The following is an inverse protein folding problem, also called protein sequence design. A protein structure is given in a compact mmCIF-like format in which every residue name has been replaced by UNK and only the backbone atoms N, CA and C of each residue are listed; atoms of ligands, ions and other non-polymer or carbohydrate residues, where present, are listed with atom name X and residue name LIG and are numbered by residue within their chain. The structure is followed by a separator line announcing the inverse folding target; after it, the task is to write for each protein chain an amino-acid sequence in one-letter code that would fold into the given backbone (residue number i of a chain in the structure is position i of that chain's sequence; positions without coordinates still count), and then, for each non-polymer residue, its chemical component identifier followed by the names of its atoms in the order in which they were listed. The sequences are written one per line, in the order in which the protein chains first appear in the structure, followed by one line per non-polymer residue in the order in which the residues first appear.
data_IF_415616951798
#
_entry.id   IF_415616951798
#
_cell.length_a   1.000
_cell.length_b   1.000
_cell.length_c   1.000
_cell.angle_alpha   90.00
_cell.angle_beta   90.00
_cell.angle_gamma   90.00
#
_symmetry.space_group_name_H-M   'P 1'
#
loop_
_entity.id
_entity.type
_entity.pdbx_description
1 polymer ?
#
# COMPACT_ATOMS: atom_id res chain seq x y z
N UNK A 1 29.49 2.39 17.33
CA UNK A 1 28.12 2.47 17.51
C UNK A 1 27.48 1.16 16.51
N UNK A 2 27.00 0.54 17.00
CA UNK A 2 26.41 -0.55 16.17
C UNK A 2 25.39 0.30 14.84
N UNK A 3 26.12 -0.69 13.76
CA UNK A 3 25.19 -0.05 12.32
C UNK A 3 24.18 -0.64 12.31
N UNK A 4 23.18 0.05 12.16
CA UNK A 4 21.45 -0.09 12.03
C UNK A 4 20.82 -0.14 11.20
N UNK A 5 20.62 -0.76 10.02
CA UNK A 5 19.88 -0.55 8.73
C UNK A 5 18.31 -0.48 8.76
N UNK A 6 17.79 0.39 8.32
CA UNK A 6 16.36 0.29 7.93
C UNK A 6 16.19 -0.50 6.55
N UNK A 7 15.58 -0.83 6.11
CA UNK A 7 15.09 -1.92 5.04
C UNK A 7 13.61 -1.87 4.83
N UNK A 8 13.23 -1.64 3.47
CA UNK A 8 11.70 -1.63 3.29
C UNK A 8 11.82 -2.10 1.61
N UNK A 9 10.18 -2.92 1.86
CA UNK A 9 9.51 -3.16 0.96
C UNK A 9 8.61 -2.61 0.45
N UNK A 10 8.13 -1.26 -0.34
CA UNK A 10 7.38 -0.40 -0.77
C UNK A 10 5.95 -1.07 -1.10
N UNK A 11 5.23 -1.70 -0.74
CA UNK A 11 3.71 -2.13 -1.68
C UNK A 11 2.75 -1.60 -2.05
N UNK A 12 1.87 -1.75 -2.47
CA UNK A 12 0.51 -1.19 -2.80
C UNK A 12 -0.63 -1.24 -2.09
N UNK A 13 -0.70 -2.39 -1.37
CA UNK A 13 -1.58 -2.47 0.23
C UNK A 13 -0.42 -2.22 1.41
N UNK A 14 0.30 -2.97 1.58
CA UNK A 14 1.50 -3.21 2.33
C UNK A 14 2.67 -3.54 2.36
N UNK A 15 3.17 -2.53 2.99
CA UNK A 15 4.70 -2.27 2.78
C UNK A 15 5.55 -3.12 4.08
N UNK A 16 6.66 -3.80 3.64
CA UNK A 16 7.69 -4.63 4.87
C UNK A 16 8.51 -3.54 5.37
N UNK A 17 8.59 -3.65 6.42
CA UNK A 17 9.71 -2.73 7.16
C UNK A 17 10.53 -3.93 7.95
N UNK A 18 11.98 -3.65 8.07
CA UNK A 18 12.40 -4.42 8.97
C UNK A 18 13.74 -3.59 9.70
N UNK A 19 14.02 -3.78 10.41
CA UNK A 19 15.86 -3.46 11.30
C UNK A 19 16.93 -4.52 11.00
N UNK A 20 17.30 -4.34 10.75
CA UNK A 20 19.07 -5.15 10.32
C UNK A 20 19.95 -4.34 11.01
N UNK A 21 20.57 -5.37 12.35
CA UNK A 21 22.21 -4.77 12.91
C UNK A 21 23.22 -5.70 12.18
N UNK A 22 24.18 -5.17 11.56
CA UNK A 22 25.05 -5.30 11.35
C UNK A 22 26.10 -5.56 12.55
N UNK A 23 26.46 -6.83 12.39
CA UNK A 23 27.66 -7.22 14.07
C UNK A 23 28.95 -8.02 12.78
N UNK A 24 29.88 -7.77 13.41
CA UNK A 24 31.02 -8.06 13.49
C UNK A 24 31.34 -9.92 13.31
N UNK A 25 30.55 -10.23 14.75
CA UNK A 25 30.82 -12.01 14.52
C UNK A 25 29.84 -12.49 14.25
N UNK A 26 28.71 -11.48 14.22
CA UNK A 26 27.56 -13.08 13.76
C UNK A 26 26.44 -12.19 12.33
N UNK A 27 27.32 -11.28 11.62
CA UNK A 27 26.93 -10.69 10.41
C UNK A 27 25.82 -9.68 10.54
N UNK A 28 24.53 -10.07 9.74
CA UNK A 28 23.89 -9.41 9.14
C UNK A 28 22.35 -9.65 10.52
N UNK A 29 22.05 -9.11 11.34
CA UNK A 29 20.91 -10.35 12.31
C UNK A 29 19.52 -9.15 12.41
N UNK A 30 18.52 -9.84 11.87
CA UNK A 30 16.85 -8.95 12.30
C UNK A 30 16.50 -8.73 13.83
N UNK A 31 16.74 -7.14 13.74
CA UNK A 31 16.17 -6.98 15.04
C UNK A 31 14.68 -6.03 15.07
N UNK A 32 13.89 -6.44 14.33
CA UNK A 32 12.66 -6.11 14.40
C UNK A 32 12.14 -6.41 12.28
N UNK A 33 10.80 -6.49 12.26
CA UNK A 33 9.85 -6.79 11.63
C UNK A 33 8.66 -6.73 11.56
N UNK A 34 8.00 -5.98 10.46
CA UNK A 34 6.89 -5.04 10.71
C UNK A 34 6.07 -5.06 9.14
N UNK A 35 4.56 -5.59 9.35
CA UNK A 35 4.11 -5.35 8.19
C UNK A 35 2.91 -4.45 7.70
N UNK A 36 2.86 -3.09 7.56
CA UNK A 36 2.85 -2.13 7.64
C UNK A 36 1.34 -1.56 6.36
N UNK A 37 -0.28 -2.14 6.37
CA UNK A 37 -1.30 -2.00 5.92
C UNK A 37 -1.56 -0.30 5.89
N UNK A 38 -1.61 -0.04 4.61
CA UNK A 38 -1.72 1.18 4.00
C UNK A 38 -3.50 1.60 3.85
N UNK A 39 -4.09 2.65 4.00
CA UNK A 39 -5.22 2.91 3.67
C UNK A 39 -5.35 3.44 2.55
N UNK A 40 -4.56 3.76 1.43
CA UNK A 40 -4.84 4.43 0.02
C UNK A 40 -6.02 4.23 -0.59
N UNK A 41 -6.17 3.08 -0.28
CA UNK A 41 -7.52 2.31 -1.48
C UNK A 41 -8.47 3.37 -0.98
N UNK A 42 -9.23 3.26 0.71
CA UNK A 42 -9.72 4.01 1.50
C UNK A 42 -10.11 5.14 1.21
N UNK A 43 -8.82 5.81 1.44
CA UNK A 43 -8.71 7.69 0.80
C UNK A 43 -9.01 8.27 -0.77
N UNK A 44 -9.36 7.09 -2.05
CA UNK A 44 -9.35 6.97 -3.42
C UNK A 44 -10.54 7.38 -2.70
N UNK A 45 -11.46 5.55 -2.95
CA UNK A 45 -12.58 5.65 -2.19
C UNK A 45 -13.71 6.56 -1.90
N UNK A 46 -13.19 7.03 -0.86
CA UNK A 46 -13.60 8.56 0.13
C UNK A 46 -13.70 9.81 -0.80
N UNK A 47 -12.44 10.14 -1.78
CA UNK A 47 -12.56 11.23 -2.41
C UNK A 47 -13.75 10.96 -3.68
N UNK A 48 -13.71 9.75 -4.54
CA UNK A 48 -14.61 9.52 -5.27
C UNK A 48 -16.11 9.54 -5.21
N UNK A 49 -16.47 9.08 -3.59
CA UNK A 49 -17.66 9.05 -2.97
C UNK A 49 -17.82 10.25 -2.81
N UNK A 50 -17.17 11.37 -2.28
CA UNK A 50 -17.35 12.91 -1.85
C UNK A 50 -17.18 13.81 -3.23
N UNK A 51 -16.76 12.99 -5.18
CA UNK A 51 -16.98 13.95 -6.12
C UNK A 51 -18.34 13.37 -6.55
N UNK A 52 -18.99 12.32 -6.48
CA UNK A 52 -19.65 11.84 -6.73
C UNK A 52 -21.09 12.30 -6.44
N UNK A 53 -20.96 12.86 -4.98
CA UNK A 53 -22.19 13.85 -4.24
C UNK A 53 -22.27 14.67 -4.75
N UNK A 54 -21.32 15.35 -4.90
CA UNK A 54 -21.20 17.17 -5.80
C UNK A 54 -21.36 16.86 -7.20
N UNK A 55 -21.34 16.13 -7.49
CA UNK A 55 -21.96 15.41 -9.12
C UNK A 55 -23.48 15.86 -9.24
N UNK A 56 -23.73 14.64 -7.99
CA UNK A 56 -25.45 14.52 -8.42
C UNK A 56 -26.11 16.07 -7.61
N UNK A 57 -25.25 16.94 -6.70
CA UNK A 57 -26.10 17.66 -6.32
C UNK A 57 -25.86 19.00 -7.27
N UNK A 58 -25.27 19.70 -8.39
CA UNK A 58 -25.12 20.25 -9.23
C UNK A 58 -26.01 19.66 -10.74
N UNK A 59 -26.31 18.32 -10.51
CA UNK A 59 -27.29 18.01 -11.72
C UNK A 59 -28.26 18.26 -11.35
N UNK A 60 -28.93 18.28 -10.11
CA UNK A 60 -30.09 18.40 -9.93
C UNK A 60 -30.69 19.84 -10.39
N UNK A 61 -30.16 20.95 -10.39
CA UNK A 61 -31.02 22.03 -11.11
C UNK A 61 -31.36 22.80 -9.67
N UNK A 62 -31.19 22.55 -8.51
CA UNK A 62 -32.38 23.18 -7.30
C UNK A 62 -32.04 25.01 -7.45
N UNK A 63 -30.58 25.30 -7.92
CA UNK A 63 -30.10 26.81 -7.49
C UNK A 63 -28.92 26.70 -8.67
N UNK A 64 -28.81 27.98 -9.44
CA UNK A 64 -27.60 28.43 -10.05
C UNK A 64 -26.27 28.10 -9.42
N UNK A 65 -25.69 27.78 -10.27
CA UNK A 65 -24.00 27.26 -9.41
C UNK A 65 -23.31 27.49 -11.05
N UNK A 66 -22.03 28.55 -10.70
CA UNK A 66 -21.38 28.86 -11.99
C UNK A 66 -20.43 27.20 -12.16
N UNK A 67 -20.35 27.10 -13.54
CA UNK A 67 -19.58 25.62 -14.33
C UNK A 67 -17.75 26.26 -13.33
N UNK A 68 -17.71 24.63 -13.23
CA UNK A 68 -15.98 25.09 -12.34
C UNK A 68 -15.62 23.89 -13.36
N UNK A 69 -14.43 24.39 -13.97
CA UNK A 69 -13.49 23.47 -14.53
C UNK A 69 -12.14 23.46 -13.65
N UNK A 70 -11.54 22.27 -14.16
CA UNK A 70 -10.31 21.48 -13.75
C UNK A 70 -8.91 22.25 -13.71
N UNK A 71 -9.26 23.78 -13.70
CA UNK A 71 -8.17 24.46 -14.22
C UNK A 71 -7.29 24.75 -12.73
N UNK A 72 -6.96 23.88 -12.10
CA UNK A 72 -6.36 23.55 -10.84
C UNK A 72 -4.72 23.13 -11.02
N UNK A 73 -3.68 24.87 -11.03
CA UNK A 73 -2.64 24.54 -11.25
C UNK A 73 -2.12 23.44 -9.85
N UNK A 74 -1.09 23.02 -9.76
CA UNK A 74 -0.43 21.77 -8.34
C UNK A 74 1.34 22.33 -8.67
N UNK A 75 1.32 22.47 -7.32
CA UNK A 75 2.71 22.80 -7.17
C UNK A 75 3.54 21.43 -7.43
N UNK A 76 4.50 21.88 -7.71
CA UNK A 76 5.77 20.99 -8.36
C UNK A 76 6.01 19.52 -6.76
N UNK A 77 5.83 18.26 -7.65
CA UNK A 77 5.89 17.68 -6.46
C UNK A 77 4.82 17.39 -6.17
N UNK A 78 3.58 17.33 -6.17
CA UNK A 78 2.26 17.40 -5.84
C UNK A 78 1.95 15.80 -5.97
N UNK A 79 1.39 15.15 -5.22
CA UNK A 79 1.12 13.69 -4.63
C UNK A 79 -0.43 13.68 -4.82
N UNK A 80 -1.41 12.77 -5.41
CA UNK A 80 -2.78 12.35 -5.25
C UNK A 80 -2.64 12.22 -3.29
N UNK A 81 -3.75 12.25 -2.65
CA UNK A 81 -3.75 12.16 -1.24
C UNK A 81 -3.49 10.81 -0.63
N UNK A 82 -4.19 9.92 -1.69
CA UNK A 82 -3.43 8.27 -1.60
C UNK A 82 -2.71 8.00 -1.51
N UNK A 83 -1.93 8.36 -2.41
CA UNK A 83 -0.10 8.57 -2.85
C UNK A 83 0.66 8.68 -1.55
N UNK A 84 0.42 10.08 -1.35
CA UNK A 84 1.16 10.71 -0.01
C UNK A 84 1.07 10.29 1.68
N UNK A 85 -0.57 9.96 1.43
CA UNK A 85 -0.62 8.77 2.59
C UNK A 85 0.50 7.48 2.98
N UNK A 86 0.69 6.88 1.96
CA UNK A 86 1.37 5.62 1.89
C UNK A 86 2.64 6.11 2.19
N UNK A 87 3.14 7.22 1.25
CA UNK A 87 4.46 8.00 1.71
C UNK A 87 5.10 8.08 3.06
N UNK A 88 3.70 9.08 3.76
CA UNK A 88 4.07 9.73 4.88
C UNK A 88 3.64 8.63 6.00
N UNK A 89 3.37 7.50 5.89
CA UNK A 89 2.82 6.33 7.04
C UNK A 89 3.85 5.38 7.15
N UNK A 90 5.08 4.99 5.76
CA UNK A 90 6.13 4.65 5.74
C UNK A 90 6.92 5.47 6.51
N UNK A 91 7.08 6.66 5.74
CA UNK A 91 8.03 7.52 6.91
C UNK A 91 8.00 7.79 8.43
N UNK A 92 6.61 7.89 8.75
CA UNK A 92 6.12 7.66 10.19
C UNK A 92 6.93 6.58 11.26
N UNK A 93 6.65 5.63 10.27
CA UNK A 93 7.06 4.27 10.89
C UNK A 93 8.36 4.57 10.80
N UNK A 94 9.10 4.72 10.45
CA UNK A 94 10.87 4.98 9.92
C UNK A 94 10.82 6.09 11.25
N UNK A 95 10.65 6.83 11.37
CA UNK A 95 10.76 8.17 12.08
C UNK A 95 10.83 7.85 13.70
N UNK A 96 9.82 6.82 13.57
CA UNK A 96 9.54 6.42 14.81
C UNK A 96 10.53 5.54 15.38
N UNK A 97 10.90 4.35 14.81
CA UNK A 97 12.13 3.37 14.66
C UNK A 97 13.61 4.34 15.03
N UNK A 98 13.79 5.29 13.94
CA UNK A 98 14.78 6.20 14.40
C UNK A 98 14.72 7.07 15.52
N UNK A 99 13.86 7.11 16.18
CA UNK A 99 13.64 7.68 17.36
C UNK A 99 14.21 6.99 18.78
N UNK A 100 14.18 5.46 18.55
CA UNK A 100 14.76 4.34 19.72
C UNK A 100 15.77 3.64 19.22
N UNK A 101 16.42 3.72 17.39
CA UNK A 101 17.60 2.71 17.63
C UNK A 101 18.18 3.97 16.76
N UNK A 102 19.49 3.66 17.10
CA UNK A 102 20.62 4.70 16.15
C UNK A 102 20.38 4.04 14.14
N UNK A 103 19.85 4.17 13.68
CA UNK A 103 19.43 3.97 12.35
C UNK A 103 20.39 5.10 11.60
N UNK A 104 21.61 4.10 11.14
CA UNK A 104 22.87 4.87 10.20
C UNK A 104 22.48 5.05 8.88
N UNK A 105 21.45 3.78 8.11
CA UNK A 105 21.59 3.64 6.85
C UNK A 105 20.27 3.40 6.58
N UNK A 106 19.36 3.49 4.61
CA UNK A 106 18.20 2.76 5.05
C UNK A 106 17.90 2.40 3.42
N UNK A 107 17.78 0.92 3.23
CA UNK A 107 17.67 0.24 2.10
C UNK A 107 15.92 -0.22 1.51
N UNK A 108 16.02 0.79 0.27
CA UNK A 108 14.70 0.58 -0.11
C UNK A 108 14.65 0.02 -1.37
N UNK A 109 13.69 -1.22 -1.69
CA UNK A 109 13.74 -1.67 -2.90
C UNK A 109 12.71 -0.62 -3.91
N UNK A 110 13.52 -0.42 -4.84
CA UNK A 110 13.18 0.37 -5.91
C UNK A 110 13.17 -0.26 -7.45
N UNK A 111 11.89 -0.34 -7.71
CA UNK A 111 11.49 -0.82 -9.05
C UNK A 111 11.01 0.51 -9.98
N UNK A 112 11.59 0.98 -11.37
CA UNK A 112 11.26 1.87 -11.85
C UNK A 112 10.25 0.82 -12.92
N UNK A 113 8.81 1.61 -13.07
CA UNK A 113 8.08 0.89 -14.57
C UNK A 113 7.62 2.37 -15.10
N UNK A 114 8.38 1.91 -16.70
CA UNK A 114 8.35 2.52 -17.42
C UNK A 114 6.95 3.06 -18.29
N UNK A 115 5.72 3.77 -17.70
CA UNK A 115 4.48 3.68 -18.28
C UNK A 115 4.16 3.34 -19.99
N UNK A 116 5.17 4.74 -20.48
CA UNK A 116 4.77 5.26 -21.81
C UNK A 116 5.48 3.76 -23.07
N UNK A 117 6.72 3.11 -22.11
CA UNK A 117 6.86 2.30 -23.31
C UNK A 117 6.47 1.02 -22.82
N UNK A 118 5.78 0.72 -21.95
CA UNK A 118 4.50 -0.54 -21.46
C UNK A 118 3.43 -0.25 -22.20
N UNK A 119 2.89 1.19 -22.40
CA UNK A 119 1.96 1.28 -23.21
C UNK A 119 2.05 0.97 -24.80
N UNK A 120 2.83 1.56 -25.46
CA UNK A 120 3.49 2.11 -26.67
C UNK A 120 4.97 1.43 -26.95
N UNK A 121 5.54 0.22 -27.10
CA UNK A 121 7.29 -0.33 -27.19
C UNK A 121 7.18 0.12 -28.25
N UNK A 122 6.81 0.91 -28.84
CA UNK A 122 7.85 1.70 -30.43
C UNK A 122 8.18 3.48 -30.13
N UNK A 123 7.43 3.48 -28.79
CA UNK A 123 7.61 4.94 -28.60
C UNK A 123 9.28 5.12 -28.43
N UNK A 124 10.18 6.47 -29.40
CA UNK A 124 11.21 6.79 -29.51
C UNK A 124 11.45 7.95 -29.28
N UNK A 125 12.59 8.80 -29.25
CA UNK A 125 12.86 10.12 -29.48
C UNK A 125 12.18 11.11 -28.85
N UNK A 126 11.71 12.04 -29.44
CA UNK A 126 10.82 13.66 -28.74
C UNK A 126 9.95 13.18 -28.14
N UNK A 127 9.21 12.12 -28.47
CA UNK A 127 7.80 11.41 -27.93
C UNK A 127 7.97 10.54 -26.28
N UNK A 128 9.26 10.29 -26.36
CA UNK A 128 10.27 9.46 -25.40
C UNK A 128 10.54 10.52 -24.11
N UNK A 129 9.45 10.95 -22.90
CA UNK A 129 10.70 11.13 -22.12
C UNK A 129 11.25 10.41 -20.63
N UNK A 130 11.10 9.12 -21.23
CA UNK A 130 12.82 8.75 -20.07
C UNK A 130 13.05 7.39 -20.69
N UNK A 131 14.35 7.56 -20.69
CA UNK A 131 14.80 6.23 -21.24
C UNK A 131 15.53 5.06 -20.40
N UNK A 132 16.07 3.65 -21.16
CA UNK A 132 17.13 2.66 -20.20
C UNK A 132 16.40 1.87 -19.30
N UNK A 133 15.46 0.47 -19.74
CA UNK A 133 15.34 -0.78 -19.19
C UNK A 133 14.01 -1.49 -19.59
N UNK A 134 13.71 -1.50 -20.83
CA UNK A 134 12.31 -2.08 -21.33
C UNK A 134 11.59 -3.19 -21.18
N UNK A 135 13.05 -3.84 -21.06
CA UNK A 135 12.65 -5.70 -20.98
C UNK A 135 12.71 -6.01 -19.39
N UNK A 136 12.93 -5.64 -18.91
CA UNK A 136 13.32 -6.09 -17.56
C UNK A 136 11.87 -5.25 -16.76
N UNK A 137 11.51 -3.76 -16.88
CA UNK A 137 10.78 -3.17 -16.27
C UNK A 137 8.99 -3.62 -16.72
N UNK A 138 8.93 -4.65 -17.84
CA UNK A 138 7.60 -5.38 -18.60
C UNK A 138 7.95 -6.51 -17.55
N UNK A 139 8.97 -7.34 -17.39
CA UNK A 139 8.75 -8.31 -16.86
C UNK A 139 7.72 -8.20 -15.12
N UNK A 140 8.60 -6.94 -14.64
CA UNK A 140 8.09 -6.59 -12.95
C UNK A 140 6.92 -6.21 -13.23
N UNK A 141 6.30 -5.28 -14.37
CA UNK A 141 5.31 -5.07 -14.05
C UNK A 141 4.23 -6.29 -14.44
N UNK A 142 4.35 -6.75 -15.05
CA UNK A 142 3.78 -8.38 -15.42
C UNK A 142 3.66 -9.30 -14.43
N UNK A 143 4.74 -9.17 -13.81
CA UNK A 143 4.30 -10.48 -12.12
C UNK A 143 3.41 -9.71 -11.65
N UNK A 144 3.45 -8.38 -10.90
CA UNK A 144 2.84 -7.70 -10.16
C UNK A 144 0.96 -7.90 -10.62
N UNK A 145 0.60 -7.82 -12.21
CA UNK A 145 -0.32 -7.71 -12.72
C UNK A 145 -0.81 -9.10 -12.68
N UNK A 146 -0.15 -10.18 -13.17
CA UNK A 146 -0.71 -11.78 -12.80
C UNK A 146 -0.42 -12.40 -11.53
N UNK A 147 -0.29 -11.65 -10.35
CA UNK A 147 0.21 -12.11 -8.99
C UNK A 147 0.99 -12.80 -8.49
N UNK A 148 2.21 -12.75 -10.01
CA UNK A 148 3.22 -13.80 -9.61
C UNK A 148 2.93 -15.41 -9.58
N UNK A 149 1.63 -15.66 -10.94
CA UNK A 149 1.01 -17.03 -11.33
C UNK A 149 1.23 -16.95 -12.73
N UNK A 150 1.27 -18.02 -13.18
CA UNK A 150 0.96 -18.75 -14.32
C UNK A 150 -0.82 -18.39 -14.94
N UNK A 151 -0.93 -18.02 -15.70
CA UNK A 151 -1.95 -17.33 -16.30
C UNK A 151 -3.22 -18.52 -16.75
N UNK A 152 -2.47 -19.27 -17.13
CA UNK A 152 -3.17 -20.79 -17.59
C UNK A 152 -3.50 -21.77 -16.64
N UNK A 153 -2.39 -22.01 -15.72
CA UNK A 153 -2.70 -23.03 -14.94
C UNK A 153 -2.51 -22.73 -13.75
N UNK A 154 -2.47 -21.16 -13.25
CA UNK A 154 -2.90 -20.95 -12.19
C UNK A 154 -1.36 -21.03 -10.50
N UNK A 155 -0.38 -22.04 -11.72
CA UNK A 155 1.08 -22.30 -10.59
C UNK A 155 1.41 -21.33 -9.98
N UNK A 156 1.93 -21.51 -9.07
CA UNK A 156 2.94 -20.33 -8.26
C UNK A 156 4.17 -20.55 -7.47
N UNK A 157 4.70 -19.94 -7.70
CA UNK A 157 6.55 -20.44 -7.18
C UNK A 157 7.42 -20.65 -7.97
N UNK A 158 6.85 -20.81 -9.34
CA UNK A 158 7.70 -21.54 -10.38
C UNK A 158 8.24 -20.18 -10.96
N UNK A 159 9.03 -20.45 -12.03
CA UNK A 159 9.90 -19.55 -13.35
C UNK A 159 8.63 -19.56 -13.99
N UNK A 160 8.37 -18.18 -14.06
CA UNK A 160 7.60 -17.28 -15.17
C UNK A 160 8.28 -16.70 -16.32
N UNK A 161 7.73 -17.40 -17.56
CA UNK A 161 8.24 -16.26 -18.55
C UNK A 161 7.16 -15.44 -19.23
N UNK A 162 7.66 -14.29 -19.57
CA UNK A 162 6.93 -13.34 -20.45
C UNK A 162 6.27 -14.18 -21.65
N UNK A 163 4.99 -14.23 -21.52
CA UNK A 163 3.80 -14.94 -23.12
C UNK A 163 3.01 -13.93 -23.92
N UNK A 164 3.30 -14.27 -25.18
CA UNK A 164 2.08 -12.99 -25.93
C UNK A 164 0.68 -13.90 -25.66
N UNK A 165 -1.00 -13.02 -25.42
CA UNK A 165 -2.00 -13.80 -25.77
C UNK A 165 -1.96 -13.97 -27.06
N UNK A 166 -1.79 -13.05 -28.06
CA UNK A 166 -1.88 -13.09 -29.38
C UNK A 166 -0.60 -13.09 -29.96
N UNK A 167 0.30 -14.74 -30.64
CA UNK A 167 1.22 -14.35 -30.81
C UNK A 167 1.84 -13.68 -31.80
N UNK A 168 3.23 -13.01 -32.29
CA UNK A 168 3.98 -12.19 -33.31
C UNK A 168 3.80 -12.61 -34.21
N UNK A 169 3.59 -13.99 -34.59
CA UNK A 169 3.65 -14.34 -35.84
C UNK A 169 2.35 -14.38 -36.57
N UNK A 170 1.29 -13.82 -35.55
CA UNK A 170 -0.10 -13.94 -35.83
C UNK A 170 -0.34 -12.08 -35.64
N UNK A 171 0.47 -11.54 -35.55
CA UNK A 171 0.95 -9.52 -35.58
C UNK A 171 0.50 -9.48 -34.18
N UNK A 172 0.85 -10.35 -33.08
CA UNK A 172 1.01 -9.41 -32.00
C UNK A 172 1.63 -9.04 -31.39
N UNK A 173 1.12 -7.80 -30.51
CA UNK A 173 2.16 -6.67 -30.06
C UNK A 173 2.97 -6.72 -28.84
N UNK A 174 3.95 -5.97 -28.97
CA UNK A 174 4.66 -6.43 -27.32
C UNK A 174 4.23 -5.33 -26.26
N UNK A 175 2.87 -4.98 -26.61
CA UNK A 175 1.97 -4.24 -25.83
C UNK A 175 1.54 -4.82 -24.29
N UNK A 176 1.80 -4.58 -23.18
CA UNK A 176 0.92 -5.26 -22.31
C UNK A 176 -0.10 -5.67 -21.98
N UNK A 177 -1.07 -5.17 -23.10
CA UNK A 177 -2.46 -5.32 -22.97
C UNK A 177 -2.58 -6.97 -23.72
N UNK A 178 -1.62 -7.28 -24.74
CA UNK A 178 -1.03 -8.56 -24.85
C UNK A 178 -0.36 -9.67 -24.07
N UNK A 179 0.29 -9.10 -23.45
CA UNK A 179 1.38 -9.58 -22.35
C UNK A 179 0.89 -10.84 -21.31
N UNK A 180 1.09 -11.37 -21.34
CA UNK A 180 1.01 -12.26 -19.67
C UNK A 180 2.28 -13.22 -19.45
N UNK A 181 1.92 -13.90 -18.21
CA UNK A 181 2.79 -15.23 -17.34
C UNK A 181 2.70 -16.67 -17.72
N UNK A 182 3.41 -17.31 -18.07
CA UNK A 182 3.13 -18.55 -18.12
C UNK A 182 4.51 -19.43 -17.40
N UNK A 183 3.85 -20.40 -16.95
CA UNK A 183 5.17 -21.35 -16.15
C UNK A 183 6.06 -22.46 -18.02
N UNK A 184 6.81 -22.50 -17.50
CA UNK A 184 7.63 -23.29 -18.95
C UNK A 184 7.00 -24.15 -19.48
N UNK A 185 6.04 -25.47 -19.01
CA UNK A 185 5.03 -25.94 -19.42
C UNK A 185 4.02 -25.60 -20.47
N UNK A 186 3.00 -24.36 -19.60
CA UNK A 186 2.09 -23.81 -20.16
C UNK A 186 2.53 -23.01 -21.46
N UNK A 187 3.81 -22.55 -21.39
CA UNK A 187 4.24 -21.53 -22.78
C UNK A 187 4.81 -22.63 -23.76
N UNK A 188 5.51 -23.74 -23.23
CA UNK A 188 5.30 -24.68 -24.43
C UNK A 188 4.78 -25.22 -25.73
N UNK A 189 3.85 -25.65 -24.30
CA UNK A 189 2.33 -26.48 -25.14
C UNK A 189 1.50 -25.11 -25.67
N UNK A 190 1.17 -24.31 -25.32
CA UNK A 190 0.64 -22.92 -26.02
C UNK A 190 1.61 -22.74 -27.23
N UNK A 191 2.85 -22.70 -27.50
CA UNK A 191 3.95 -22.50 -28.27
C UNK A 191 3.33 -20.75 -29.37
N UNK A 192 3.10 -21.26 -30.40
CA UNK A 192 2.11 -19.70 -31.92
C UNK A 192 0.94 -20.28 -31.88
N UNK A 193 0.33 -20.51 -31.32
CA UNK A 193 -1.04 -20.45 -30.65
C UNK A 193 -1.58 -19.35 -30.36
N UNK A 194 -2.58 -18.95 -31.04
CA UNK A 194 -3.63 -17.77 -30.26
C UNK A 194 -4.48 -18.34 -28.43
N UNK A 195 -4.27 -17.89 -27.89
CA UNK A 195 -4.84 -17.84 -26.73
C UNK A 195 -6.67 -18.35 -26.75
N UNK A 196 -7.12 -17.84 -27.67
CA UNK A 196 -8.44 -18.40 -28.04
C UNK A 196 -8.24 -19.82 -28.22
N UNK A 197 -7.44 -20.58 -29.12
CA UNK A 197 -7.42 -21.78 -29.89
C UNK A 197 -6.76 -22.79 -28.53
N UNK A 198 -5.72 -22.03 -28.06
CA UNK A 198 -5.19 -22.85 -27.01
C UNK A 198 -6.03 -23.44 -25.94
N UNK A 199 -6.93 -22.46 -25.19
CA UNK A 199 -8.17 -22.48 -24.30
C UNK A 199 -9.64 -22.75 -24.73
N UNK A 200 -9.38 -23.03 -25.87
CA UNK A 200 -10.92 -23.56 -26.82
C UNK A 200 -11.84 -24.29 -25.88
N UNK A 201 -11.22 -25.34 -24.51
CA UNK A 201 -12.06 -25.88 -24.05
C UNK A 201 -12.16 -25.51 -22.26
N UNK A 202 -11.31 -24.05 -22.03
CA UNK A 202 -11.48 -23.49 -21.04
C UNK A 202 -12.17 -22.02 -21.23
N UNK A 203 -13.23 -21.62 -21.49
CA UNK A 203 -13.62 -20.12 -21.53
C UNK A 203 -13.85 -19.13 -20.61
N UNK A 204 -13.96 -20.04 -19.44
CA UNK A 204 -13.59 -18.65 -18.13
C UNK A 204 -11.96 -18.05 -17.89
N UNK A 205 -11.51 -18.99 -18.01
CA UNK A 205 -10.05 -19.16 -18.21
C UNK A 205 -9.41 -18.04 -19.40
N UNK A 206 -10.26 -18.27 -20.38
CA UNK A 206 -9.78 -17.46 -21.25
C UNK A 206 -10.61 -15.85 -21.17
N UNK A 207 -11.40 -15.66 -20.36
CA UNK A 207 -12.12 -14.71 -20.08
C UNK A 207 -11.37 -14.08 -19.00
N UNK A 208 -11.00 -14.86 -18.34
CA UNK A 208 -10.42 -13.86 -17.39
C UNK A 208 -9.20 -13.26 -17.48
N UNK A 209 -8.17 -13.84 -18.64
CA UNK A 209 -7.20 -13.46 -19.72
C UNK A 209 -7.42 -12.52 -20.03
N UNK A 210 -8.24 -12.43 -20.81
CA UNK A 210 -8.66 -11.14 -21.90
C UNK A 210 -8.57 -10.15 -20.76
N UNK A 211 -9.91 -10.06 -19.44
CA UNK A 211 -10.13 -9.04 -18.85
C UNK A 211 -9.23 -8.77 -18.54
N UNK A 212 -8.13 -9.27 -17.60
CA UNK A 212 -6.86 -8.85 -17.11
C UNK A 212 -5.61 -8.21 -17.49
N UNK A 213 -6.03 -8.62 -19.19
CA UNK A 213 -4.73 -8.49 -20.28
C UNK A 213 -5.16 -6.98 -20.59
N UNK A 214 -6.49 -6.47 -20.32
CA UNK A 214 -6.68 -4.96 -20.88
C UNK A 214 -7.09 -4.36 -19.83
N UNK A 215 -6.83 -5.11 -18.72
CA UNK A 215 -7.35 -3.72 -17.14
C UNK A 215 -6.19 -3.59 -16.65
N UNK A 216 -5.92 -2.05 -16.61
CA UNK A 216 -4.55 -1.06 -16.01
C UNK A 216 -4.28 -1.60 -14.36
N UNK A 217 -3.20 -1.75 -14.61
CA UNK A 217 -2.42 -2.22 -13.41
C UNK A 217 -2.85 -0.56 -12.01
N UNK A 218 -4.01 -1.48 -11.70
CA UNK A 218 -4.73 -0.26 -10.70
C UNK A 218 -3.76 0.82 -9.73
N UNK A 219 -2.84 0.39 -9.63
CA UNK A 219 -1.94 0.94 -8.24
C UNK A 219 -0.56 1.40 -9.17
N UNK A 220 0.10 0.55 -10.02
CA UNK A 220 1.60 0.67 -10.31
C UNK A 220 2.10 1.74 -10.39
N UNK A 221 1.30 3.17 -11.36
CA UNK A 221 1.77 4.13 -11.35
C UNK A 221 2.09 5.13 -10.11
N UNK A 222 0.71 4.75 -8.58
CA UNK A 222 0.71 5.23 -7.65
C UNK A 222 1.99 4.64 -6.68
N UNK A 223 2.52 3.24 -6.87
CA UNK A 223 3.23 2.47 -6.09
C UNK A 223 4.87 2.88 -6.66
N UNK A 224 5.30 3.34 -8.08
CA UNK A 224 6.31 3.77 -8.51
C UNK A 224 6.31 5.44 -7.74
N UNK A 225 5.53 6.59 -8.09
CA UNK A 225 5.42 7.51 -7.41
C UNK A 225 5.97 7.36 -6.05
N UNK A 226 5.04 6.83 -5.09
CA UNK A 226 5.59 6.43 -3.72
C UNK A 226 7.10 5.93 -3.35
N UNK A 227 7.52 5.01 -4.14
CA UNK A 227 8.65 4.45 -3.64
C UNK A 227 9.67 5.74 -4.59
N UNK A 228 9.96 6.13 -5.40
CA UNK A 228 10.53 7.38 -5.87
C UNK A 228 10.38 8.43 -4.77
N UNK A 229 9.38 9.24 -4.42
CA UNK A 229 9.07 10.08 -3.32
C UNK A 229 9.84 9.59 -2.02
N UNK A 230 9.59 8.24 -1.93
CA UNK A 230 10.00 7.80 -0.14
C UNK A 230 11.51 7.72 -0.25
N UNK A 231 11.98 7.23 -1.28
CA UNK A 231 13.62 7.34 -1.76
C UNK A 231 14.02 8.72 -1.41
N UNK A 232 13.41 9.94 -1.90
CA UNK A 232 14.09 11.10 -1.90
C UNK A 232 14.01 11.62 -0.32
N UNK A 233 13.02 11.61 0.21
CA UNK A 233 12.88 11.97 1.33
C UNK A 233 13.73 11.62 2.23
N UNK A 234 14.08 10.02 2.35
CA UNK A 234 14.92 9.43 3.26
C UNK A 234 16.09 9.77 2.93
N UNK A 235 16.74 10.06 1.63
CA UNK A 235 18.30 10.59 1.33
C UNK A 235 18.56 12.23 2.20
N UNK A 236 17.39 12.51 2.23
CA UNK A 236 17.79 14.15 2.85
C UNK A 236 17.75 13.87 4.09
N UNK A 237 18.41 12.91 4.99
CA UNK A 237 18.91 12.55 6.27
C UNK A 237 19.47 11.27 6.28
N UNK A 238 19.46 10.34 5.55
CA UNK A 238 19.80 9.14 5.83
C UNK A 238 20.47 8.63 4.18
N UNK A 239 22.03 8.34 4.33
CA UNK A 239 22.49 7.33 3.17
C UNK A 239 21.34 5.91 2.76
N UNK A 240 20.98 6.37 1.50
CA UNK A 240 19.89 5.05 0.70
C UNK A 240 20.62 4.21 -0.24
N UNK A 241 20.74 3.30 -0.11
CA UNK A 241 21.08 1.81 -0.68
C UNK A 241 19.00 1.55 -1.71
N UNK A 242 19.43 1.58 -2.90
CA UNK A 242 18.21 0.88 -3.86
C UNK A 242 18.80 -0.54 -4.03
N UNK A 243 17.36 -2.12 -4.32
CA UNK A 243 17.26 -3.28 -4.53
C UNK A 243 16.42 -3.34 -5.43
N UNK A 244 16.51 -4.19 -6.01
CA UNK A 244 15.16 -4.87 -7.01
C UNK A 244 14.65 -5.66 -6.64
N UNK A 245 13.32 -5.43 -6.77
CA UNK A 245 12.57 -6.89 -6.39
C UNK A 245 13.04 -8.31 -7.40
N UNK A 246 14.13 -8.17 -8.31
CA UNK A 246 14.06 -9.49 -8.87
C UNK A 246 15.21 -10.20 -7.95
N UNK A 247 16.18 -9.34 -7.29
CA UNK A 247 17.17 -9.67 -6.03
C UNK A 247 16.51 -10.05 -4.84
N UNK A 248 15.29 -9.23 -4.65
CA UNK A 248 15.18 -9.24 -3.31
C UNK A 248 14.40 -10.77 -3.46
N UNK A 249 13.54 -11.01 -4.27
CA UNK A 249 13.20 -12.49 -4.53
C UNK A 249 14.11 -13.59 -4.14
N UNK A 250 15.41 -13.41 -5.13
CA UNK A 250 16.41 -14.41 -5.05
C UNK A 250 17.26 -14.52 -3.97
N UNK A 251 17.07 -13.40 -2.89
CA UNK A 251 18.02 -13.35 -1.38
C UNK A 251 17.16 -14.54 -1.14
N UNK A 252 15.67 -13.85 -0.96
CA UNK A 252 14.42 -15.11 -0.30
C UNK A 252 14.52 -16.30 -0.40
N UNK A 253 14.34 -16.49 -1.36
CA UNK A 253 14.70 -17.95 -1.91
C UNK A 253 15.69 -18.70 -2.14
N UNK A 254 17.09 -18.38 -1.79
CA UNK A 254 18.27 -18.94 -1.57
C UNK A 254 18.42 -18.98 -0.25
N UNK A 255 17.70 -18.40 1.12
CA UNK A 255 17.83 -18.07 2.13
C UNK A 255 16.88 -19.46 2.94
N UNK A 256 15.73 -19.74 1.69
CA UNK A 256 14.40 -20.80 2.27
C UNK A 256 13.18 -19.84 2.93
N UNK A 257 13.51 -18.85 2.80
CA UNK A 257 12.27 -18.02 3.46
C UNK A 257 11.12 -17.96 3.00
N UNK A 258 10.23 -18.08 3.94
CA UNK A 258 8.87 -18.10 3.14
C UNK A 258 8.19 -16.25 2.90
N UNK A 259 7.72 -15.91 2.30
CA UNK A 259 6.92 -15.42 1.51
C UNK A 259 6.30 -14.33 2.64
N UNK A 260 6.64 -13.27 2.63
CA UNK A 260 5.83 -12.02 3.31
C UNK A 260 6.40 -10.60 3.31
N UNK A 261 6.00 -9.84 3.48
CA UNK A 261 6.21 -8.36 3.18
C UNK A 261 7.40 -7.84 4.07
N UNK A 262 7.48 -8.12 5.07
CA UNK A 262 8.56 -8.16 6.45
C UNK A 262 9.87 -8.91 5.47
N UNK A 263 9.89 -10.10 5.23
CA UNK A 263 10.94 -11.11 4.60
C UNK A 263 11.39 -10.34 3.22
N UNK A 264 10.20 -10.13 2.45
CA UNK A 264 10.92 -9.36 1.12
C UNK A 264 11.71 -8.08 1.78
N UNK A 265 11.33 -7.28 2.65
CA UNK A 265 12.08 -5.92 3.01
C UNK A 265 13.42 -6.28 3.65
N UNK A 266 13.56 -7.60 4.65
CA UNK A 266 14.79 -8.01 4.67
C UNK A 266 15.59 -8.61 3.94
N UNK A 267 15.39 -9.45 2.39
CA UNK A 267 16.27 -9.60 2.03
C UNK A 267 16.27 -8.36 0.79
N UNK A 268 16.04 -7.23 0.72
CA UNK A 268 16.54 -6.08 -0.05
C UNK A 268 17.64 -5.91 -0.14
N UNK A 269 18.32 -5.51 -1.68
CA UNK A 269 19.43 -5.55 -2.20
C UNK A 269 20.52 -6.15 -1.65
N UNK A 270 22.09 -5.86 -1.70
CA UNK A 270 22.80 -7.15 -1.62
C UNK A 270 23.17 -7.47 0.09
N UNK A 271 22.58 -6.60 0.83
CA UNK A 271 22.81 -6.54 2.18
C UNK A 271 21.83 -7.66 2.80
N UNK A 272 20.67 -7.90 1.85
CA UNK A 272 20.12 -9.12 2.41
C UNK A 272 20.37 -10.65 2.10
N UNK A 273 21.19 -10.63 1.14
CA UNK A 273 21.88 -11.90 0.80
C UNK A 273 22.28 -13.30 1.75
N UNK A 274 22.59 -12.56 3.02
CA UNK A 274 22.55 -13.65 4.42
C UNK A 274 22.37 -12.17 5.83
N UNK A 275 21.17 -12.89 6.03
CA UNK A 275 20.56 -12.32 7.30
C UNK A 275 19.75 -13.75 7.98
N UNK A 276 20.72 -13.40 9.11
CA UNK A 276 19.76 -14.36 10.18
C UNK A 276 18.45 -13.72 10.72
N UNK A 277 17.85 -14.97 11.02
CA UNK A 277 16.40 -14.21 11.57
C UNK A 277 16.22 -14.53 12.96
N UNK A 278 16.48 -14.83 14.35
CA UNK A 278 15.78 -15.28 15.09
C UNK A 278 14.73 -16.30 15.11
N UNK A 279 14.40 -17.53 15.63
CA UNK A 279 13.35 -18.60 15.57
C UNK A 279 12.44 -17.88 16.65
N UNK A 280 11.43 -18.17 16.16
CA UNK A 280 9.85 -17.85 16.80
C UNK A 280 9.90 -16.25 16.24
N UNK A 281 10.19 -15.21 15.80
CA UNK A 281 10.38 -14.15 15.66
C UNK A 281 8.94 -13.85 14.49
N UNK A 282 8.33 -12.95 15.51
CA UNK A 282 7.26 -12.19 14.38
C UNK A 282 6.83 -10.81 13.95
N UNK A 283 6.39 -10.88 12.56
CA UNK A 283 6.10 -9.28 12.45
C UNK A 283 5.13 -8.14 13.22
N UNK A 284 5.61 -7.04 13.82
CA UNK A 284 4.35 -6.09 14.13
C UNK A 284 3.58 -6.10 12.72
N UNK A 285 2.24 -6.36 13.03
CA UNK A 285 1.15 -5.98 11.97
C UNK A 285 0.85 -4.63 12.65
N UNK A 286 1.10 -3.54 11.29
CA UNK A 286 1.20 -1.82 12.06
C UNK A 286 -0.32 -1.29 10.55
N UNK A 287 -1.52 -1.14 11.26
CA UNK A 287 -2.71 -0.80 10.02
C UNK A 287 -2.74 0.98 10.34
N UNK A 288 -2.55 1.82 9.40
CA UNK A 288 -2.60 2.80 8.91
C UNK A 288 -4.33 3.03 9.24
N UNK A 289 -4.44 4.16 9.98
CA UNK A 289 -6.32 4.33 10.57
C UNK A 289 -6.27 5.74 9.82
N UNK A 290 -5.14 6.41 10.30
CA UNK A 290 -5.24 8.25 9.97
C UNK A 290 -5.67 8.64 11.43
N UNK A 291 -5.26 9.88 11.50
CA UNK A 291 -5.26 10.83 12.52
C UNK A 291 -6.60 11.40 13.35
N UNK A 292 -7.83 11.11 12.30
CA UNK A 292 -9.29 11.46 13.00
C UNK A 292 -8.84 13.00 12.67
N UNK A 293 -8.27 13.76 12.14
CA UNK A 293 -8.06 15.57 12.65
C UNK A 293 -8.65 16.23 11.63
N UNK A 294 -9.88 15.29 10.73
CA UNK A 294 -10.35 16.16 9.62
C UNK A 294 -11.57 16.05 9.87
N UNK A 295 -12.65 17.30 10.47
CA UNK A 295 -13.65 17.24 10.35
C UNK A 295 -14.89 16.97 9.13
N UNK A 296 -16.23 16.25 9.49
CA UNK A 296 -16.81 16.06 8.23
C UNK A 296 -17.98 16.21 8.83
N UNK A 297 -19.08 17.16 7.79
CA UNK A 297 -20.06 17.72 8.27
C UNK A 297 -21.26 16.50 7.90
N UNK A 298 -22.07 15.85 8.43
CA UNK A 298 -23.03 15.31 7.94
C UNK A 298 -24.14 15.58 6.99
N UNK A 299 -23.75 14.50 6.38
CA UNK A 299 -24.97 14.96 4.66
C UNK A 299 -26.26 14.12 4.50
N UNK A 300 -27.24 14.71 4.40
CA UNK A 300 -28.18 13.87 3.62
C UNK A 300 -28.13 12.76 2.23
N UNK A 301 -29.00 12.04 2.02
CA UNK A 301 -28.97 10.98 1.08
C UNK A 301 -28.25 11.91 0.10
N UNK A 302 -28.93 12.92 -0.17
CA UNK A 302 -28.58 13.67 -1.32
C UNK A 302 -27.22 14.27 -1.55
N UNK A 303 -26.37 14.38 -0.20
CA UNK A 303 -24.94 15.05 0.23
C UNK A 303 -25.34 16.52 0.32
N UNK A 304 -26.22 16.98 0.95
CA UNK A 304 -26.64 18.36 1.64
C UNK A 304 -25.89 18.46 2.69
N UNK A 305 -25.51 19.56 3.51
CA UNK A 305 -24.58 19.30 4.54
C UNK A 305 -26.45 19.28 5.88
N UNK A 306 -26.36 18.73 6.93
CA UNK A 306 -26.74 18.60 8.19
C UNK A 306 -26.17 19.54 8.98
N UNK A 307 -26.25 20.61 9.48
CA UNK A 307 -25.38 20.94 10.69
C UNK A 307 -23.99 21.45 9.99
N UNK A 308 -23.80 21.90 11.03
CA UNK A 308 -22.13 22.03 11.04
C UNK A 308 -20.98 21.12 11.35
N UNK A 309 -19.69 21.53 10.99
CA UNK A 309 -18.97 20.65 11.48
C UNK A 309 -18.77 20.88 12.90
N UNK A 310 -19.07 19.44 13.30
CA UNK A 310 -18.14 19.62 14.51
C UNK A 310 -16.97 19.84 15.15
N UNK A 311 -16.39 20.89 16.37
CA UNK A 311 -15.23 21.89 16.48
C UNK A 311 -14.56 20.56 17.28
N UNK A 312 -14.76 20.13 18.33
CA UNK A 312 -14.03 19.21 19.66
C UNK A 312 -13.75 18.55 18.98
N UNK A 313 -12.33 18.46 19.01
CA UNK A 313 -11.45 17.48 18.61
C UNK A 313 -10.78 16.23 19.90
N UNK A 314 -10.63 17.51 20.87
CA UNK A 314 -9.67 17.26 22.15
C UNK A 314 -10.37 17.95 23.32
N UNK A 315 -10.31 17.14 24.17
CA UNK A 315 -11.09 17.96 25.39
C UNK A 315 -10.99 16.79 26.61
N UNK A 316 -10.63 17.05 28.01
CA UNK A 316 -10.85 16.59 28.86
C UNK A 316 -9.24 15.53 28.88
N UNK A 317 -8.86 16.04 28.44
CA UNK A 317 -6.79 15.11 28.20
C UNK A 317 -7.47 14.46 27.08
N UNK A 318 -8.13 14.00 26.57
CA UNK A 318 -7.99 12.84 25.44
C UNK A 318 -8.56 13.55 23.96
N UNK A 319 -7.88 12.66 23.08
CA UNK A 319 -8.23 13.18 21.51
C UNK A 319 -9.28 12.12 20.83
N UNK A 320 -9.77 12.08 19.93
CA UNK A 320 -10.54 11.18 18.95
C UNK A 320 -9.70 9.99 18.35
N UNK A 321 -10.06 8.67 18.51
CA UNK A 321 -8.90 7.98 17.71
C UNK A 321 -7.78 7.61 18.64
N UNK A 322 -7.47 8.36 20.43
CA UNK A 322 -6.95 7.62 21.19
C UNK A 322 -7.54 6.41 21.69
N UNK A 323 -6.50 5.16 21.86
CA UNK A 323 -7.09 3.93 22.95
C UNK A 323 -7.44 4.02 24.35
N UNK A 324 -9.05 3.74 24.37
CA UNK A 324 -8.61 4.29 26.00
C UNK A 324 -9.44 2.63 26.58
N UNK A 325 -9.01 2.81 27.62
CA UNK A 325 -9.76 1.09 28.41
C UNK A 325 -11.15 2.25 29.37
N UNK A 326 -12.30 1.88 29.15
CA UNK A 326 -13.47 2.34 29.89
C UNK A 326 -13.94 1.75 30.88
N UNK A 327 -14.29 1.63 32.09
CA UNK A 327 -14.83 1.10 33.13
C UNK A 327 -16.05 1.64 33.84
N UNK A 328 -16.91 1.00 33.04
CA UNK A 328 -18.91 1.07 34.13
C UNK A 328 -18.79 0.25 35.04
N UNK A 329 -19.04 0.89 36.42
CA UNK A 329 -19.40 -0.09 37.51
C UNK A 329 -20.68 -0.56 37.46
N UNK A 330 -21.81 0.31 36.68
CA UNK A 330 -23.71 0.26 36.86
C UNK A 330 -23.98 0.06 35.60
N UNK A 331 -25.15 -0.43 35.05
CA UNK A 331 -26.33 -0.47 33.95
C UNK A 331 -25.78 -0.91 33.35
N UNK A 332 -26.84 -0.93 32.17
CA UNK A 332 -27.02 -2.13 30.49
C UNK A 332 -25.41 -1.95 30.08
N UNK A 333 -24.48 -1.31 29.83
CA UNK A 333 -22.60 -2.02 29.57
C UNK A 333 -21.63 -1.85 30.44
N UNK A 334 -22.33 -2.67 31.98
CA UNK A 334 -21.57 -2.67 33.09
C UNK A 334 -20.15 -3.68 32.43
N UNK A 335 -19.07 -3.24 33.07
CA UNK A 335 -17.88 -4.04 32.86
C UNK A 335 -17.04 -3.03 32.41
N UNK A 336 -15.71 -3.54 31.44
CA UNK A 336 -14.51 -2.85 31.42
C UNK A 336 -14.21 -3.08 29.72
N UNK A 337 -13.96 -2.42 28.98
CA UNK A 337 -13.62 -2.28 27.61
C UNK A 337 -12.74 -1.43 26.75
N UNK A 338 -11.82 -1.79 26.44
CA UNK A 338 -10.73 -1.65 25.59
C UNK A 338 -10.73 -1.21 23.90
N UNK A 339 -11.48 0.13 24.11
CA UNK A 339 -11.40 0.34 22.28
C UNK A 339 -11.49 1.84 21.87
N UNK A 340 -10.91 2.03 20.65
CA UNK A 340 -10.65 3.46 20.18
C UNK A 340 -12.02 4.70 20.02
N UNK A 341 -11.58 5.16 20.68
CA UNK A 341 -12.37 6.60 21.18
C UNK A 341 -12.86 7.41 20.38
N UNK A 342 -14.29 7.19 19.88
CA UNK A 342 -15.10 7.39 18.69
C UNK A 342 -15.30 8.79 18.64
N UNK A 343 -15.95 9.74 19.88
CA UNK A 343 -16.44 10.79 19.53
C UNK A 343 -16.21 11.34 21.27
N UNK A 344 -16.04 12.78 21.33
CA UNK A 344 -15.77 13.44 22.55
C UNK A 344 -16.99 14.87 22.32
N UNK A 345 -17.68 15.03 23.38
CA UNK A 345 -19.01 15.81 23.04
C UNK A 345 -18.37 16.88 24.39
N UNK A 346 -19.05 18.11 23.90
CA UNK A 346 -18.56 19.51 24.54
C UNK A 346 -19.04 18.98 26.63
N UNK A 347 -19.96 18.28 26.75
CA UNK A 347 -20.59 18.02 27.86
C UNK A 347 -19.97 16.80 28.99
N UNK A 348 -18.38 16.35 27.92
CA UNK A 348 -17.53 15.43 29.15
C UNK A 348 -18.12 14.18 28.63
N UNK A 349 -19.08 13.71 28.07
CA UNK A 349 -19.12 12.22 27.65
C UNK A 349 -18.38 12.54 26.26
N UNK A 350 -17.90 10.92 26.41
CA UNK A 350 -16.50 10.38 25.40
C UNK A 350 -17.47 8.90 24.96
N UNK A 351 -17.55 9.15 23.40
CA UNK A 351 -18.24 7.64 23.00
C UNK A 351 -17.24 6.91 22.59
N UNK A 352 -16.64 5.34 22.79
CA UNK A 352 -16.61 4.30 22.23
C UNK A 352 -17.29 3.48 21.57
N UNK A 353 -16.53 2.58 20.41
CA UNK A 353 -17.24 1.48 20.11
C UNK A 353 -16.82 0.10 20.02
N UNK A 354 -17.54 -0.31 20.97
CA UNK A 354 -17.57 -2.00 21.38
C UNK A 354 -18.60 -2.85 20.42
N UNK A 355 -18.24 -4.20 20.28
CA UNK A 355 -18.85 -5.02 19.46
C UNK A 355 -20.80 -5.27 20.40
N UNK A 356 -21.05 -4.94 21.28
CA UNK A 356 -22.39 -4.63 21.57
C UNK A 356 -22.74 -2.86 21.58
N UNK A 357 -21.98 -2.33 20.56
CA UNK A 357 -22.35 -0.97 19.94
C UNK A 357 -22.12 0.22 20.32
N UNK A 358 -22.46 1.08 20.06
CA UNK A 358 -21.64 2.52 20.68
C UNK A 358 -22.14 2.75 22.03
N UNK A 359 -20.93 3.27 23.10
CA UNK A 359 -20.83 3.07 25.31
C UNK A 359 -20.67 4.52 24.99
N UNK A 360 -21.39 5.37 25.65
CA UNK A 360 -20.65 6.63 25.77
C UNK A 360 -20.88 6.81 27.26
N UNK A 361 -19.80 7.28 28.09
CA UNK A 361 -19.58 7.44 29.89
C UNK A 361 -19.46 8.75 29.56
N UNK A 362 -18.99 9.38 31.04
CA UNK A 362 -18.52 10.63 31.34
C UNK A 362 -16.87 9.82 31.41
N UNK A 363 -16.06 11.11 30.91
CA UNK A 363 -14.79 11.46 30.88
C UNK A 363 -13.90 10.55 32.11
N UNK A 364 -14.04 10.54 33.22
CA UNK A 364 -14.10 10.71 34.66
C UNK A 364 -13.53 8.39 34.59
N UNK A 365 -14.62 7.72 33.26
CA UNK A 365 -14.41 6.60 33.84
C UNK A 365 -13.61 6.24 32.94
N UNK A 366 -13.25 7.27 31.65
CA UNK A 366 -11.73 6.54 31.21
C UNK A 366 -10.36 6.63 31.57
N UNK A 367 -9.45 5.84 30.83
CA UNK A 367 -8.06 6.00 31.00
C UNK A 367 -7.55 6.05 29.55
N UNK A 368 -7.02 6.74 29.73
CA UNK A 368 -5.66 6.67 28.18
C UNK A 368 -5.04 5.49 28.53
N UNK A 369 -4.85 4.96 27.39
CA UNK A 369 -3.98 3.75 27.49
C UNK A 369 -3.09 4.22 26.34
N UNK A 370 -3.20 4.69 25.04
CA UNK A 370 -2.45 5.04 23.53
C UNK A 370 -2.92 6.33 23.13
N UNK A 371 -2.04 7.36 23.01
CA UNK A 371 -2.82 8.24 22.23
C UNK A 371 -2.48 8.28 20.99
N UNK A 372 -3.45 8.74 20.18
CA UNK A 372 -3.85 8.39 18.79
C UNK A 372 -2.73 9.14 17.70
N UNK A 373 -1.67 8.47 17.00
CA UNK A 373 -0.72 8.58 16.56
C UNK A 373 -0.99 8.33 15.05
N UNK A 374 -1.98 7.37 14.49
CA UNK A 374 -2.66 7.32 13.14
C UNK A 374 -2.38 5.70 13.16
N UNK A 375 -2.32 5.18 13.81
CA UNK A 375 -1.89 3.90 13.92
C UNK A 375 -2.93 2.80 14.52
N UNK A 376 -2.91 1.18 14.39
CA UNK A 376 -3.37 0.35 15.23
C UNK A 376 -2.23 -0.60 14.78
N UNK A 377 -2.14 -1.56 15.98
CA UNK A 377 -0.61 -2.29 16.32
C UNK A 377 -1.36 -3.73 16.24
N UNK A 378 -0.36 -4.82 16.10
CA UNK A 378 -1.27 -6.03 16.49
C UNK A 378 0.07 -7.31 16.72
N UNK A 379 0.23 -8.03 17.40
CA UNK A 379 1.51 -8.93 16.99
C UNK A 379 0.14 -10.40 16.08
N UNK A 380 1.55 -10.51 14.77
CA UNK A 380 1.03 -11.91 14.06
C UNK A 380 0.87 -13.12 14.89
#
# INVERSE_FOLDING_TARGET
MQDVEVKVDPGSKTTGVALVGHFEQQGAVVLFGANLSHRGQAIRNNLESRRSLRRGRRGRNTRYRPARFLNRTRKAGWLPPSVESRVMNTESVINKLANRCPITSATVELVKFDMQQMVNPEVSGVEYQQGELAGYEVREYLLEKWNRTCAYCGTQNVPLQVEHIQPKAHGGSNRVSNLTLACQPCNQRKGSQPVAEFLKGQPDVLKRIQAQAKAPLKDAAAVNASRWVLVNRLKAWLPVTTGSGGRTKFNRTRQGFEKDHWIDAVCVAESGERVSIRDGMKPLVITAKGRGTHQVVRTDRFGFPRGKAGRIKRAFGFSTGDIVKLHMPKGKYAGSYVARLAGIRATGTLDIKTAAGTVGASYKHFQLIQRNDGFDYATA
#
